data_IF_944325728340
#
_entry.id   IF_944325728340
#
_cell.length_a   1.000
_cell.length_b   1.000
_cell.length_c   1.000
_cell.angle_alpha   90.00
_cell.angle_beta   90.00
_cell.angle_gamma   90.00
#
_symmetry.space_group_name_H-M   'P 1'
#
loop_
_entity.id
_entity.type
_entity.pdbx_description
1 polymer ?
#
# COMPACT_ATOMS: atom_id res chain seq x y z
N UNK A 1 -4.34 14.13 51.36
CA UNK A 1 -3.27 13.39 51.29
C UNK A 1 -3.57 12.49 50.74
N UNK A 2 -2.98 11.44 49.57
CA UNK A 2 -3.07 10.32 48.84
C UNK A 2 -4.60 10.10 48.18
N UNK A 3 -4.14 8.71 46.94
CA UNK A 3 -5.41 8.52 46.28
C UNK A 3 -5.97 7.50 47.19
N UNK A 4 -7.29 6.30 46.65
CA UNK A 4 -7.52 6.01 45.04
C UNK A 4 -9.36 5.86 45.14
N UNK A 5 -10.03 5.23 44.51
CA UNK A 5 -9.74 4.36 43.35
C UNK A 5 -10.76 4.69 42.62
N UNK A 6 -12.06 3.50 42.19
CA UNK A 6 -12.60 3.29 41.44
C UNK A 6 -14.42 2.88 41.19
N UNK A 7 -14.88 3.77 40.78
CA UNK A 7 -16.44 3.18 40.41
C UNK A 7 -17.29 2.44 40.91
N UNK A 8 -18.56 2.90 40.79
CA UNK A 8 -19.25 2.09 39.28
C UNK A 8 -19.70 2.50 38.06
N UNK A 9 -20.05 1.86 37.37
CA UNK A 9 -20.51 1.72 36.23
C UNK A 9 -21.88 2.02 35.99
N UNK A 10 -23.10 2.77 35.27
CA UNK A 10 -24.13 2.55 34.83
C UNK A 10 -25.60 2.55 36.42
N UNK A 11 -26.41 3.57 36.77
CA UNK A 11 -27.22 3.66 36.85
C UNK A 11 -28.48 3.18 36.48
N UNK A 12 -29.28 2.34 37.17
CA UNK A 12 -30.87 2.07 36.97
C UNK A 12 -31.44 3.08 37.84
N UNK A 13 -32.09 3.86 36.83
CA UNK A 13 -33.56 4.62 37.80
C UNK A 13 -34.45 3.68 37.76
N UNK A 14 -35.60 3.00 38.60
CA UNK A 14 -36.16 2.23 38.89
C UNK A 14 -37.89 3.00 38.20
N UNK A 15 -38.31 2.05 37.43
CA UNK A 15 -39.45 2.07 37.27
C UNK A 15 -40.63 2.69 38.24
N UNK A 16 -41.54 3.98 38.03
CA UNK A 16 -42.51 3.87 38.30
C UNK A 16 -43.59 4.64 38.02
N UNK A 17 -44.49 3.77 37.10
CA UNK A 17 -45.98 3.87 36.54
C UNK A 17 -46.11 5.00 35.86
N UNK A 18 -45.93 5.21 34.75
CA UNK A 18 -47.03 5.66 34.02
C UNK A 18 -46.31 5.49 32.22
N UNK A 19 -47.34 5.13 31.12
CA UNK A 19 -46.91 4.46 29.96
C UNK A 19 -46.94 5.55 28.84
N UNK A 20 -45.14 6.35 29.25
CA UNK A 20 -44.77 7.51 28.59
C UNK A 20 -44.58 6.68 27.05
N UNK A 21 -44.34 7.38 25.96
CA UNK A 21 -43.95 6.84 24.67
C UNK A 21 -42.94 6.78 24.78
N UNK A 22 -42.06 5.78 23.10
CA UNK A 22 -40.37 5.68 23.32
C UNK A 22 -39.98 6.44 22.76
N UNK A 23 -39.06 7.50 23.39
CA UNK A 23 -38.97 8.45 22.42
C UNK A 23 -37.98 8.25 21.65
N UNK A 24 -37.51 7.61 20.55
CA UNK A 24 -36.20 7.53 20.25
C UNK A 24 -35.80 8.68 19.63
N UNK A 25 -34.78 9.49 20.91
CA UNK A 25 -34.10 10.31 20.38
C UNK A 25 -32.72 10.30 19.16
N UNK A 26 -33.02 11.03 18.19
CA UNK A 26 -32.44 10.91 16.83
C UNK A 26 -30.98 11.74 17.33
N UNK A 27 -29.88 10.81 18.00
CA UNK A 27 -28.45 10.83 17.75
C UNK A 27 -27.80 11.72 17.05
N UNK A 28 -28.25 12.73 17.26
CA UNK A 28 -27.85 14.31 16.14
C UNK A 28 -26.56 13.98 16.33
N UNK A 29 -26.14 13.29 15.14
CA UNK A 29 -24.66 12.93 14.71
C UNK A 29 -23.84 14.53 14.79
N UNK A 30 -23.20 14.59 15.69
CA UNK A 30 -22.30 16.31 16.13
C UNK A 30 -21.43 16.07 14.78
N UNK A 31 -21.53 17.57 14.03
CA UNK A 31 -20.64 17.81 12.97
C UNK A 31 -19.22 17.99 13.32
N UNK A 32 -19.00 17.41 12.25
CA UNK A 32 -16.94 17.38 12.42
C UNK A 32 -16.27 18.19 13.48
N UNK A 33 -15.97 17.50 14.86
CA UNK A 33 -15.06 18.53 15.73
C UNK A 33 -13.43 19.13 15.52
N UNK A 34 -13.42 20.42 15.30
CA UNK A 34 -11.69 20.48 15.48
C UNK A 34 -10.72 19.67 15.20
N UNK A 35 -10.68 18.82 15.93
CA UNK A 35 -9.70 17.63 15.72
C UNK A 35 -10.33 16.97 15.19
N UNK A 36 -11.57 16.07 14.63
CA UNK A 36 -11.65 15.83 13.61
C UNK A 36 -11.46 16.60 12.18
N UNK A 37 -11.60 17.48 12.02
CA UNK A 37 -11.31 18.68 10.95
C UNK A 37 -9.66 18.30 10.41
N UNK A 38 -9.22 18.72 11.73
CA UNK A 38 -7.68 18.71 11.56
C UNK A 38 -7.15 17.24 10.86
N UNK A 39 -7.35 16.24 12.04
CA UNK A 39 -7.38 14.85 11.82
C UNK A 39 -7.47 14.22 10.01
N UNK A 40 -9.01 14.55 9.53
CA UNK A 40 -9.43 14.58 7.94
C UNK A 40 -8.08 15.80 6.99
N UNK A 41 -8.19 16.65 7.41
CA UNK A 41 -6.89 17.78 6.57
C UNK A 41 -5.33 16.65 6.71
N UNK A 42 -5.33 16.35 7.63
CA UNK A 42 -3.81 15.44 8.25
C UNK A 42 -3.81 14.58 6.83
N UNK A 43 -5.37 13.61 6.83
CA UNK A 43 -5.44 12.73 6.21
C UNK A 43 -5.14 12.69 4.78
N UNK A 44 -5.96 13.97 4.56
CA UNK A 44 -5.98 14.60 3.00
C UNK A 44 -4.44 14.50 2.56
N UNK A 45 -3.77 15.37 2.99
CA UNK A 45 -2.28 16.15 2.84
C UNK A 45 -1.47 14.40 2.43
N UNK A 46 -1.36 13.59 3.52
CA UNK A 46 -0.63 12.46 3.27
C UNK A 46 -1.25 11.68 2.35
N UNK A 47 -2.42 11.63 1.37
CA UNK A 47 -2.93 10.65 0.66
C UNK A 47 -2.41 11.75 -0.72
N UNK A 48 -2.68 13.24 -0.60
CA UNK A 48 -2.01 14.18 -1.95
C UNK A 48 -0.72 13.82 -2.09
N UNK A 49 0.33 13.86 -1.14
CA UNK A 49 1.51 13.21 -0.70
C UNK A 49 1.76 12.32 -1.44
N UNK A 50 1.01 11.28 -1.47
CA UNK A 50 1.25 9.80 -2.32
C UNK A 50 0.66 10.12 -3.88
N UNK A 51 -0.30 10.55 -3.94
CA UNK A 51 -1.05 10.74 -5.48
C UNK A 51 -0.25 11.39 -6.05
N UNK A 52 0.58 12.39 -6.03
CA UNK A 52 1.45 13.31 -6.56
C UNK A 52 2.74 12.30 -7.26
N UNK A 53 3.33 11.44 -6.22
CA UNK A 53 4.54 10.77 -7.20
C UNK A 53 3.93 9.35 -7.75
N UNK A 54 2.91 9.21 -7.17
CA UNK A 54 2.01 7.74 -7.69
C UNK A 54 1.73 7.97 -8.93
N UNK A 55 0.97 9.14 -9.19
CA UNK A 55 0.59 9.21 -10.48
C UNK A 55 1.60 10.01 -11.77
N UNK A 56 2.35 10.83 -11.23
CA UNK A 56 3.61 11.16 -11.27
C UNK A 56 4.78 10.00 -12.08
N UNK A 57 5.00 9.54 -11.60
CA UNK A 57 6.04 8.21 -11.97
C UNK A 57 5.66 7.32 -12.94
N UNK A 58 4.53 7.51 -12.65
CA UNK A 58 3.67 6.25 -14.30
C UNK A 58 3.53 7.20 -15.48
N UNK A 59 3.32 8.42 -15.34
CA UNK A 59 3.38 9.51 -17.00
C UNK A 59 5.15 9.31 -17.13
N UNK A 60 5.97 9.74 -16.21
CA UNK A 60 7.45 10.27 -16.06
C UNK A 60 8.28 8.78 -16.71
N UNK A 61 7.93 7.46 -16.36
CA UNK A 61 8.13 6.42 -16.94
C UNK A 61 8.12 6.51 -18.74
N UNK A 62 6.44 6.45 -19.08
CA UNK A 62 6.12 6.39 -20.22
C UNK A 62 6.28 7.37 -21.26
N UNK A 63 7.03 8.50 -20.70
CA UNK A 63 7.53 9.36 -21.32
C UNK A 63 9.30 9.01 -21.09
N UNK A 64 10.04 8.94 -20.47
CA UNK A 64 11.00 8.04 -20.24
C UNK A 64 11.43 6.59 -21.47
N UNK A 65 10.93 5.70 -21.35
CA UNK A 65 10.34 4.74 -22.22
C UNK A 65 10.43 5.19 -23.91
N UNK A 66 9.27 6.14 -24.08
CA UNK A 66 9.72 6.70 -25.53
C UNK A 66 10.88 7.32 -25.80
N UNK A 67 11.92 7.55 -25.00
CA UNK A 67 13.67 7.87 -25.46
C UNK A 67 14.68 6.82 -24.78
N UNK A 68 14.12 6.11 -24.05
CA UNK A 68 15.21 4.78 -23.69
C UNK A 68 14.33 3.58 -23.17
N UNK A 69 14.22 2.63 -24.46
CA UNK A 69 13.69 1.62 -24.58
C UNK A 69 14.14 0.01 -23.89
N UNK A 70 14.69 0.37 -22.61
CA UNK A 70 15.11 -0.44 -21.23
C UNK A 70 14.22 -0.21 -20.32
N UNK A 71 12.88 -0.69 -20.08
CA UNK A 71 11.99 -0.67 -18.87
C UNK A 71 12.41 -1.32 -17.95
N UNK A 72 13.26 -2.27 -17.57
CA UNK A 72 13.79 -3.46 -17.18
C UNK A 72 14.89 -2.82 -16.50
N UNK A 73 15.94 -2.60 -17.03
CA UNK A 73 17.21 -2.02 -16.71
C UNK A 73 17.06 -1.01 -15.67
N UNK A 74 16.37 0.23 -16.29
CA UNK A 74 15.77 0.96 -15.94
C UNK A 74 15.36 1.21 -14.26
N UNK A 75 14.12 0.04 -14.21
CA UNK A 75 13.48 -0.32 -12.91
C UNK A 75 14.24 -1.03 -12.00
N UNK A 76 15.87 -1.55 -12.50
CA UNK A 76 17.04 -2.17 -11.82
C UNK A 76 17.65 -1.12 -10.93
N UNK A 77 18.13 0.25 -12.09
CA UNK A 77 18.43 1.33 -11.48
C UNK A 77 17.77 2.13 -10.65
N UNK A 78 16.37 1.87 -10.96
CA UNK A 78 15.54 2.64 -9.67
C UNK A 78 15.39 1.81 -8.40
N UNK A 79 15.20 0.63 -8.14
CA UNK A 79 15.13 -0.31 -7.29
C UNK A 79 16.74 -0.50 -6.37
N UNK A 80 18.09 -0.45 -7.44
CA UNK A 80 19.10 0.01 -6.42
C UNK A 80 19.38 1.10 -5.64
N UNK A 81 19.07 2.14 -5.93
CA UNK A 81 19.20 4.09 -5.78
C UNK A 81 17.75 3.52 -4.51
N UNK A 82 17.01 3.10 -4.41
CA UNK A 82 15.90 2.84 -3.39
C UNK A 82 16.74 2.23 -2.27
N UNK A 83 17.33 1.52 -2.89
CA UNK A 83 18.32 0.32 -1.79
C UNK A 83 19.05 0.93 -1.02
N UNK A 84 19.56 1.76 -1.74
CA UNK A 84 21.21 2.88 -1.23
C UNK A 84 20.47 3.72 -0.59
N UNK A 85 19.18 4.19 -0.60
CA UNK A 85 18.98 5.50 0.11
C UNK A 85 18.10 5.31 0.98
N UNK A 86 17.18 3.89 0.99
CA UNK A 86 16.32 3.50 2.28
C UNK A 86 18.15 2.56 3.32
N UNK A 87 19.02 2.10 2.84
CA UNK A 87 19.79 2.17 3.80
C UNK A 87 20.36 3.43 4.17
N UNK A 88 20.46 4.10 3.54
CA UNK A 88 21.61 5.73 4.28
C UNK A 88 20.44 5.90 5.09
N UNK A 89 19.35 6.53 5.08
CA UNK A 89 18.25 6.58 5.78
C UNK A 89 18.75 5.74 7.27
N UNK A 90 18.55 4.37 7.36
CA UNK A 90 18.82 3.30 8.57
C UNK A 90 19.49 3.64 8.90
N UNK A 91 20.96 3.91 8.18
CA UNK A 91 22.44 4.05 8.89
C UNK A 91 22.07 5.61 10.20
N UNK A 92 21.40 6.45 9.23
CA UNK A 92 21.21 8.18 10.34
C UNK A 92 20.25 7.89 11.06
N UNK A 93 19.40 7.07 11.20
CA UNK A 93 18.40 6.67 12.54
C UNK A 93 18.99 6.03 13.40
N UNK A 94 20.02 5.36 13.12
CA UNK A 94 20.22 4.24 14.05
C UNK A 94 21.73 5.07 14.44
N UNK A 95 21.86 6.07 13.94
CA UNK A 95 23.38 7.20 14.21
C UNK A 95 22.40 7.98 15.38
N UNK A 96 21.39 8.69 15.28
CA UNK A 96 20.10 9.65 15.68
C UNK A 96 19.55 8.95 17.09
N UNK A 97 19.43 8.16 16.78
CA UNK A 97 18.33 7.31 17.72
C UNK A 97 18.26 6.02 18.95
N UNK A 98 20.47 5.75 18.58
CA UNK A 98 20.81 4.78 19.10
C UNK A 98 20.24 3.14 19.56
N UNK A 99 18.66 3.43 19.04
CA UNK A 99 18.57 2.05 19.12
C UNK A 99 18.70 0.97 17.89
N UNK A 100 19.12 -0.10 18.24
CA UNK A 100 19.63 -1.47 17.46
C UNK A 100 18.02 -1.79 16.57
N UNK A 101 18.11 -1.46 15.42
CA UNK A 101 17.06 -1.70 13.82
C UNK A 101 16.75 -2.88 14.20
N UNK A 102 15.47 -3.60 13.95
CA UNK A 102 14.86 -4.74 14.10
C UNK A 102 16.03 -6.07 12.73
N UNK A 103 16.64 -6.83 13.53
CA UNK A 103 16.80 -8.08 12.85
C UNK A 103 16.10 -8.93 12.53
N UNK A 104 15.32 -9.14 11.57
CA UNK A 104 14.78 -10.76 11.16
C UNK A 104 15.50 -11.90 10.99
N UNK A 105 15.20 -12.56 12.29
CA UNK A 105 15.87 -13.70 11.73
C UNK A 105 16.02 -14.47 10.29
N UNK A 106 16.57 -14.95 9.78
CA UNK A 106 16.95 -15.45 7.92
C UNK A 106 15.93 -16.45 8.35
N UNK A 107 15.23 -17.74 8.74
CA UNK A 107 14.31 -18.04 8.08
C UNK A 107 13.05 -17.63 8.09
N UNK A 108 12.64 -16.64 9.16
CA UNK A 108 11.38 -15.71 9.07
C UNK A 108 11.76 -14.83 8.22
N UNK A 109 12.56 -14.04 8.01
CA UNK A 109 12.87 -13.36 6.86
C UNK A 109 12.59 -14.27 5.05
N UNK A 110 13.34 -15.20 4.95
CA UNK A 110 12.81 -15.76 3.67
C UNK A 110 11.48 -16.26 3.58
N UNK A 111 10.95 -16.84 4.60
CA UNK A 111 9.58 -17.18 4.55
C UNK A 111 8.66 -16.10 4.70
N UNK A 112 8.77 -15.46 5.27
CA UNK A 112 7.66 -13.79 5.20
C UNK A 112 8.33 -12.92 4.08
N UNK A 113 9.22 -12.76 3.87
CA UNK A 113 9.60 -11.44 2.94
C UNK A 113 10.09 -11.94 1.41
N UNK A 114 10.50 -13.00 1.64
CA UNK A 114 10.81 -13.45 -0.03
C UNK A 114 9.93 -13.27 -1.24
N UNK A 115 9.20 -14.33 -0.81
CA UNK A 115 7.84 -14.52 -1.66
C UNK A 115 6.96 -13.05 -1.97
N UNK A 116 6.74 -12.50 -1.12
CA UNK A 116 6.46 -11.10 -1.26
C UNK A 116 7.20 -9.82 -2.09
N UNK A 117 8.58 -10.48 -1.90
CA UNK A 117 9.44 -9.57 -2.94
C UNK A 117 9.82 -10.00 -4.02
N UNK A 118 9.51 -10.87 -4.30
CA UNK A 118 9.30 -12.24 -5.71
C UNK A 118 8.39 -11.75 -6.45
N UNK A 119 7.49 -11.87 -5.69
CA UNK A 119 5.84 -11.58 -6.59
C UNK A 119 6.08 -10.02 -6.64
N UNK A 120 6.36 -8.91 -6.10
CA UNK A 120 6.65 -7.74 -6.22
C UNK A 120 8.04 -7.33 -7.56
N UNK A 121 9.48 -8.32 -7.66
CA UNK A 121 9.99 -7.95 -8.65
C UNK A 121 8.96 -8.60 -9.98
N UNK A 122 8.42 -9.80 -10.12
CA UNK A 122 7.32 -10.27 -11.19
C UNK A 122 6.45 -9.02 -11.62
N UNK A 123 5.77 -8.66 -10.61
CA UNK A 123 4.74 -7.51 -11.20
C UNK A 123 5.48 -6.46 -11.39
N UNK A 124 6.32 -5.44 -11.03
CA UNK A 124 6.98 -4.56 -11.57
C UNK A 124 7.60 -4.53 -13.07
N UNK A 125 8.02 -5.87 -12.93
CA UNK A 125 8.88 -6.25 -14.61
C UNK A 125 7.61 -6.13 -15.59
N UNK A 126 7.09 -7.08 -15.38
CA UNK A 126 5.97 -7.23 -16.53
C UNK A 126 5.12 -6.23 -16.70
N UNK A 127 4.83 -5.20 -15.46
CA UNK A 127 4.21 -4.05 -15.41
C UNK A 127 5.02 -3.34 -16.68
N UNK A 128 6.37 -2.81 -16.39
CA UNK A 128 7.10 -1.65 -17.27
C UNK A 128 7.07 -2.16 -19.35
N UNK A 129 7.38 -3.64 -18.73
CA UNK A 129 7.45 -4.11 -20.41
C UNK A 129 6.08 -3.57 -20.64
N UNK A 130 4.44 -3.84 -19.98
CA UNK A 130 3.52 -3.70 -20.31
C UNK A 130 3.42 -2.31 -21.04
N UNK A 131 3.48 -1.41 -19.88
CA UNK A 131 3.96 0.09 -20.09
C UNK A 131 4.39 0.41 -21.45
N UNK A 132 5.54 0.12 -21.91
CA UNK A 132 5.99 0.30 -23.09
C UNK A 132 5.18 -0.06 -24.76
N UNK A 133 4.72 -1.21 -23.88
CA UNK A 133 4.07 -1.70 -25.25
C UNK A 133 1.83 -1.39 -25.78
N UNK A 134 1.70 -0.59 -24.50
CA UNK A 134 0.18 0.09 -24.15
C UNK A 134 0.10 1.13 -24.00
N UNK A 135 -0.91 2.09 -23.92
CA UNK A 135 -1.02 3.47 -23.61
C UNK A 135 -1.30 3.59 -21.97
N UNK A 136 -1.79 4.64 -21.30
CA UNK A 136 -1.54 4.60 -19.98
C UNK A 136 -3.44 3.90 -19.86
N UNK A 137 -4.38 4.32 -20.46
CA UNK A 137 -5.60 3.93 -20.18
C UNK A 137 -5.79 2.25 -19.91
N UNK A 138 -5.22 1.94 -21.27
CA UNK A 138 -5.30 0.39 -21.09
C UNK A 138 -4.32 -0.30 -20.15
N UNK A 139 -3.34 0.25 -19.90
CA UNK A 139 -2.37 0.13 -19.08
C UNK A 139 -3.38 0.00 -17.26
N UNK A 140 -4.00 0.79 -16.95
CA UNK A 140 -4.67 1.14 -15.50
C UNK A 140 -5.43 0.70 -15.27
N UNK A 141 -6.59 0.36 -16.71
CA UNK A 141 -7.79 -0.43 -16.46
C UNK A 141 -7.31 -2.53 -16.42
N UNK A 142 -6.07 -2.61 -17.10
CA UNK A 142 -5.53 -3.72 -17.19
C UNK A 142 -5.09 -4.04 -15.43
N UNK A 143 -4.32 -3.35 -14.77
CA UNK A 143 -3.88 -3.77 -13.62
C UNK A 143 -4.87 -3.12 -12.52
N UNK A 144 -6.25 -2.61 -13.08
CA UNK A 144 -7.43 -2.94 -11.92
C UNK A 144 -7.80 -3.79 -11.59
N UNK A 145 -7.76 -5.13 -12.48
CA UNK A 145 -7.95 -6.59 -12.61
C UNK A 145 -7.10 -7.36 -11.33
N UNK A 146 -5.95 -6.59 -10.62
CA UNK A 146 -5.38 -6.52 -9.75
C UNK A 146 -6.41 -7.53 -8.45
N UNK A 147 -7.54 -6.18 -7.96
CA UNK A 147 -8.67 -6.81 -7.47
C UNK A 147 -9.07 -8.12 -7.36
N UNK A 148 -8.95 -8.28 -8.54
CA UNK A 148 -10.34 -9.47 -8.76
C UNK A 148 -8.97 -11.10 -8.66
N UNK A 149 -7.49 -10.75 -8.56
CA UNK A 149 -6.80 -11.80 -8.15
C UNK A 149 -6.33 -11.79 -6.90
N UNK A 150 -6.13 -10.62 -6.24
CA UNK A 150 -6.26 -10.56 -4.56
C UNK A 150 -7.32 -11.27 -3.91
N UNK A 151 -8.61 -11.15 -4.68
CA UNK A 151 -9.59 -12.14 -3.82
C UNK A 151 -9.93 -13.28 -3.95
N UNK A 152 -9.56 -13.73 -5.77
CA UNK A 152 -9.48 -15.10 -5.77
C UNK A 152 -8.24 -15.78 -4.63
N UNK A 153 -6.88 -15.17 -4.74
CA UNK A 153 -5.73 -15.26 -3.49
C UNK A 153 -6.39 -15.50 -2.09
N UNK A 154 -7.01 -14.66 -1.77
CA UNK A 154 -7.45 -14.28 -0.52
C UNK A 154 -8.59 -15.58 -0.12
N UNK A 155 -9.79 -15.95 -1.32
CA UNK A 155 -10.54 -16.71 -1.12
C UNK A 155 -9.33 -17.97 -0.81
N UNK A 156 -8.96 -18.60 -1.87
CA UNK A 156 -7.75 -19.52 -1.99
C UNK A 156 -6.82 -20.23 -0.98
N UNK A 157 -6.42 -18.88 -0.26
CA UNK A 157 -5.38 -19.19 0.98
C UNK A 157 -6.55 -18.84 2.19
N UNK A 158 -7.83 -19.09 2.16
CA UNK A 158 -9.45 -19.21 3.35
C UNK A 158 -8.80 -17.95 4.19
N UNK A 159 -8.29 -16.48 3.52
CA UNK A 159 -8.51 -15.11 4.42
C UNK A 159 -9.36 -14.75 4.28
N UNK A 160 -10.15 -14.47 3.08
CA UNK A 160 -11.72 -14.41 3.27
C UNK A 160 -12.75 -15.45 2.85
N UNK A 161 -13.82 -14.83 3.19
CA UNK A 161 -15.28 -16.21 3.22
C UNK A 161 -15.56 -15.38 2.37
N UNK A 162 -15.93 -16.78 1.03
CA UNK A 162 -16.25 -16.49 -0.47
C UNK A 162 -17.95 -16.42 0.03
N UNK A 163 -18.19 -14.87 -0.66
CA UNK A 163 -19.75 -14.22 -0.64
C UNK A 163 -20.13 -14.33 -2.04
N UNK A 164 -21.33 -14.02 -2.21
CA UNK A 164 -21.79 -13.70 -3.32
C UNK A 164 -21.76 -12.81 -4.06
N UNK A 165 -22.03 -11.51 -3.01
CA UNK A 165 -20.89 -9.88 -3.95
C UNK A 165 -19.98 -10.11 -4.08
N UNK A 166 -19.36 -10.91 -3.40
CA UNK A 166 -17.60 -10.84 -4.22
C UNK A 166 -17.78 -11.23 -5.34
N UNK A 167 -18.69 -12.58 -5.85
CA UNK A 167 -18.46 -13.16 -6.85
C UNK A 167 -18.98 -11.89 -8.04
N UNK A 168 -20.14 -11.74 -7.84
CA UNK A 168 -20.71 -10.33 -8.44
C UNK A 168 -19.53 -9.21 -8.72
N UNK A 169 -18.57 -8.56 -7.93
CA UNK A 169 -17.93 -7.63 -7.73
C UNK A 169 -16.43 -8.45 -8.83
N UNK A 170 -15.89 -9.20 -8.70
CA UNK A 170 -15.14 -10.31 -9.78
C UNK A 170 -15.77 -9.83 -11.55
N UNK A 171 -17.15 -10.08 -11.57
CA UNK A 171 -18.17 -10.68 -12.80
C UNK A 171 -18.31 -8.87 -13.30
N UNK A 172 -18.75 -7.73 -12.45
CA UNK A 172 -18.42 -6.37 -12.86
C UNK A 172 -16.86 -5.66 -13.10
N UNK A 173 -15.93 -5.82 -12.95
CA UNK A 173 -14.58 -6.06 -13.43
C UNK A 173 -13.98 -6.65 -14.49
N UNK A 174 -14.25 -7.68 -14.36
CA UNK A 174 -14.05 -8.75 -15.57
C UNK A 174 -14.95 -8.23 -17.01
N UNK A 175 -16.07 -7.93 -16.69
CA UNK A 175 -17.16 -7.44 -17.86
C UNK A 175 -16.39 -5.98 -18.29
N UNK A 176 -16.34 -5.30 -17.23
CA UNK A 176 -15.87 -3.53 -17.82
C UNK A 176 -14.31 -4.29 -18.36
N UNK A 177 -14.01 -4.85 -18.26
CA UNK A 177 -12.09 -4.99 -18.78
C UNK A 177 -12.29 -5.34 -20.11
N UNK A 178 -13.52 -6.19 -20.40
CA UNK A 178 -13.69 -7.40 -21.62
C UNK A 178 -14.30 -5.75 -22.88
N UNK A 179 -15.10 -5.22 -21.68
CA UNK A 179 -15.76 -3.94 -23.07
C UNK A 179 -14.86 -2.72 -22.97
N UNK A 180 -14.11 -2.82 -22.19
CA UNK A 180 -12.61 -2.07 -22.36
C UNK A 180 -11.84 -1.96 -23.30
N UNK A 181 -11.38 -3.71 -23.42
CA UNK A 181 -10.64 -3.99 -24.47
C UNK A 181 -10.82 -4.17 -26.01
N UNK A 182 -12.41 -4.55 -26.17
CA UNK A 182 -13.28 -4.62 -27.39
C UNK A 182 -12.89 -3.37 -28.23
N UNK A 183 -12.61 -3.89 -29.59
CA UNK A 183 -11.98 -2.67 -30.32
C UNK A 183 -11.61 -1.45 -30.06
N UNK A 184 -10.74 -1.81 -28.50
CA UNK A 184 -9.57 -0.12 -28.84
C UNK A 184 -8.62 -0.58 -29.43
N UNK A 185 -8.33 1.04 -30.46
CA UNK A 185 -7.70 1.16 -31.10
C UNK A 185 -6.16 0.97 -30.97
N UNK A 186 -5.68 0.92 -29.69
CA UNK A 186 -4.46 1.10 -29.23
C UNK A 186 -4.31 -0.37 -28.64
N UNK A 187 -5.05 -1.34 -29.28
CA UNK A 187 -4.75 -2.84 -28.11
C UNK A 187 -3.48 -3.76 -28.75
N UNK A 188 -2.57 -3.69 -28.05
CA UNK A 188 -1.03 -5.27 -27.79
C UNK A 188 -1.56 -5.84 -27.21
N UNK A 189 -1.58 -7.44 -27.99
CA UNK A 189 -2.34 -8.37 -27.57
C UNK A 189 -0.71 -8.78 -25.98
N UNK A 190 0.39 -8.78 -26.75
CA UNK A 190 1.45 -9.02 -25.65
C UNK A 190 1.58 -8.17 -24.22
N UNK A 191 1.20 -6.59 -24.98
CA UNK A 191 1.05 -5.48 -23.56
C UNK A 191 0.15 -6.07 -22.91
N UNK A 192 -0.75 -6.42 -23.01
CA UNK A 192 -1.97 -6.47 -22.35
C UNK A 192 -1.70 -7.86 -21.36
N UNK A 193 -1.23 -8.87 -22.43
CA UNK A 193 -1.06 -10.46 -21.62
C UNK A 193 0.15 -10.10 -20.30
N UNK A 194 1.33 -9.16 -20.61
CA UNK A 194 2.01 -9.22 -19.88
C UNK A 194 0.98 -8.32 -18.75
N UNK A 195 0.42 -7.35 -18.69
CA UNK A 195 -0.42 -6.79 -17.50
C UNK A 195 -1.05 -7.28 -17.04
N UNK A 196 -1.74 -9.05 -17.17
CA UNK A 196 -2.80 -9.55 -16.64
C UNK A 196 -1.55 -10.39 -16.08
N UNK A 197 -0.91 -10.81 -16.32
CA UNK A 197 0.38 -11.77 -15.52
C UNK A 197 1.03 -10.77 -14.29
N UNK A 198 1.62 -9.66 -14.92
CA UNK A 198 2.03 -8.86 -13.62
C UNK A 198 0.44 -8.36 -12.52
N UNK A 199 -0.66 -8.19 -12.99
CA UNK A 199 -1.91 -8.40 -12.06
C UNK A 199 -1.92 -9.62 -11.24
N UNK A 200 -1.53 -10.81 -12.08
CA UNK A 200 -1.68 -11.94 -11.51
C UNK A 200 -0.54 -12.08 -10.12
N UNK A 201 0.68 -11.63 -10.30
CA UNK A 201 1.70 -11.53 -9.35
C UNK A 201 1.40 -10.40 -8.39
N UNK A 202 0.21 -8.90 -8.40
CA UNK A 202 0.29 -8.24 -8.12
C UNK A 202 -0.76 -8.78 -6.81
N UNK A 203 -2.05 -9.81 -7.30
CA UNK A 203 -2.75 -10.49 -6.41
C UNK A 203 -2.11 -11.22 -5.48
N UNK A 204 -1.13 -12.06 -5.78
CA UNK A 204 -0.39 -12.87 -4.56
C UNK A 204 0.83 -12.30 -4.20
N UNK A 205 1.11 -11.37 -4.74
CA UNK A 205 1.78 -10.49 -3.32
C UNK A 205 1.00 -9.95 -2.60
N UNK A 206 0.32 -9.21 -2.74
CA UNK A 206 -0.59 -8.43 -1.83
C UNK A 206 -1.86 -9.55 -0.92
N UNK A 207 -2.14 -10.94 -1.12
CA UNK A 207 -2.36 -12.00 -0.41
C UNK A 207 -1.05 -12.30 0.61
N UNK A 208 0.47 -12.39 -0.12
CA UNK A 208 1.52 -12.80 0.78
C UNK A 208 1.44 -11.55 1.94
N UNK A 209 1.46 -9.96 1.99
CA UNK A 209 1.39 -9.27 2.11
C UNK A 209 0.35 -9.10 3.53
N UNK A 210 -1.19 -9.41 3.23
CA UNK A 210 -2.08 -9.77 4.01
C UNK A 210 -1.89 -11.34 5.27
N UNK A 211 -1.02 -11.81 4.56
CA UNK A 211 -0.46 -13.65 5.61
C UNK A 211 0.44 -12.96 6.34
N UNK A 212 0.99 -11.73 5.42
CA UNK A 212 2.39 -11.15 6.77
C UNK A 212 1.98 -10.63 8.03
N UNK A 213 1.37 -9.58 7.39
CA UNK A 213 0.86 -8.63 8.43
C UNK A 213 -0.65 -9.33 9.58
N UNK A 214 -1.23 -10.27 8.89
CA UNK A 214 -1.73 -11.07 9.78
C UNK A 214 -1.37 -11.78 10.85
N UNK A 215 0.05 -12.44 10.56
CA UNK A 215 0.29 -13.70 11.89
C UNK A 215 1.67 -12.99 12.48
N UNK A 216 2.48 -11.98 11.64
CA UNK A 216 3.28 -11.34 13.01
C UNK A 216 3.37 -10.74 13.60
N UNK A 217 3.84 -11.19 14.84
CA UNK A 217 4.79 -10.44 15.90
C UNK A 217 5.82 -9.46 15.68
N UNK A 218 6.59 -9.27 14.13
CA UNK A 218 7.56 -9.02 13.73
C UNK A 218 7.35 -6.76 13.47
N UNK A 219 7.87 -6.37 14.32
CA UNK A 219 8.12 -4.55 14.65
C UNK A 219 8.43 -3.98 13.21
N UNK A 220 7.97 -4.54 12.19
CA UNK A 220 8.61 -3.83 11.05
C UNK A 220 7.51 -2.52 11.01
N UNK A 221 7.41 -1.57 11.84
CA UNK A 221 6.32 -0.56 12.36
C UNK A 221 7.20 0.62 11.20
N UNK A 222 8.38 0.78 10.43
CA UNK A 222 9.05 1.80 10.20
C UNK A 222 8.86 1.52 8.43
N UNK A 223 8.49 2.35 7.91
CA UNK A 223 8.57 2.58 6.22
C UNK A 223 10.26 2.35 5.57
N UNK A 224 10.86 2.74 6.12
CA UNK A 224 12.82 2.03 5.71
C UNK A 224 13.21 1.15 5.80
N UNK A 225 12.68 0.62 7.31
CA UNK A 225 13.18 -0.75 7.29
C UNK A 225 12.28 -1.87 5.94
N UNK A 226 10.98 -1.76 6.08
CA UNK A 226 10.46 -2.56 4.91
C UNK A 226 11.15 -2.36 3.79
N UNK A 227 10.97 -1.46 2.99
CA UNK A 227 11.82 -0.80 1.65
C UNK A 227 13.05 -1.41 2.01
N UNK A 228 14.11 -1.82 3.42
CA UNK A 228 15.02 -1.85 2.66
C UNK A 228 15.25 -3.57 2.82
N UNK A 229 14.32 -4.13 3.52
CA UNK A 229 14.08 -5.53 3.98
C UNK A 229 13.85 -6.46 2.26
N UNK A 230 12.54 -5.67 1.79
CA UNK A 230 12.28 -5.91 0.11
C UNK A 230 12.84 -5.54 -0.28
N UNK A 231 13.63 -5.05 -1.04
CA UNK A 231 14.07 -4.49 -2.06
C UNK A 231 15.05 -5.06 -3.25
N UNK A 232 16.06 -6.01 -1.80
CA UNK A 232 17.28 -6.97 -2.55
C UNK A 232 16.34 -8.52 -3.38
N UNK A 233 14.71 -8.85 -2.43
CA UNK A 233 14.13 -9.69 -3.29
C UNK A 233 13.65 -9.36 -4.38
N UNK A 234 13.14 -8.26 -4.46
CA UNK A 234 12.75 -7.80 -5.80
C UNK A 234 13.68 -7.36 -6.87
N UNK A 235 15.19 -7.10 -6.58
CA UNK A 235 16.05 -7.29 -7.60
C UNK A 235 16.53 -8.21 -8.08
N UNK A 236 16.52 -9.24 -6.92
CA UNK A 236 16.50 -10.76 -7.50
C UNK A 236 15.66 -11.13 -8.46
N UNK A 237 14.50 -10.81 -8.39
CA UNK A 237 13.35 -11.49 -9.37
C UNK A 237 13.23 -10.82 -10.87
N UNK A 238 13.50 -9.28 -10.77
CA UNK A 238 13.74 -8.43 -11.85
C UNK A 238 15.09 -8.88 -12.89
N UNK A 239 15.58 -9.16 -12.26
CA UNK A 239 17.49 -9.17 -12.79
C UNK A 239 17.62 -10.31 -13.79
N UNK A 240 16.93 -11.74 -13.86
CA UNK A 240 16.81 -12.54 -14.88
C UNK A 240 15.63 -12.08 -15.79
N UNK A 241 14.67 -11.33 -15.73
CA UNK A 241 14.20 -10.65 -17.36
C UNK A 241 14.94 -9.74 -17.64
N UNK A 242 15.35 -8.38 -16.90
CA UNK A 242 15.95 -7.50 -17.61
C UNK A 242 17.56 -8.41 -18.32
N UNK A 243 18.35 -9.13 -17.73
CA UNK A 243 19.60 -9.91 -18.45
C UNK A 243 18.60 -10.65 -19.84
N UNK A 244 17.42 -11.58 -19.75
CA UNK A 244 17.39 -12.27 -20.97
C UNK A 244 16.42 -11.33 -22.20
N UNK A 245 15.26 -10.04 -21.60
CA UNK A 245 14.40 -9.67 -22.48
C UNK A 245 15.65 -8.65 -22.61
N UNK A 246 16.19 -7.55 -22.65
CA UNK A 246 16.81 -6.50 -22.67
C UNK A 246 18.51 -6.30 -23.39
N UNK A 247 19.04 -7.43 -22.21
CA UNK A 247 20.59 -7.78 -22.59
C UNK A 247 20.92 -8.16 -24.07
N UNK A 248 19.73 -8.78 -24.96
CA UNK A 248 20.86 -8.56 -26.00
C UNK A 248 20.63 -7.77 -27.07
N UNK A 249 19.68 -6.57 -26.54
CA UNK A 249 19.32 -5.52 -27.06
C UNK A 249 20.59 -4.29 -26.77
N UNK A 250 20.82 -4.45 -25.22
CA UNK A 250 21.81 -3.85 -25.05
C UNK A 250 22.97 -4.02 -25.31
N UNK A 251 23.42 -4.76 -25.51
CA UNK A 251 25.02 -5.67 -25.97
C UNK A 251 25.06 -5.47 -26.99
N UNK A 252 24.07 -5.36 -28.39
CA UNK A 252 23.93 -5.35 -29.78
C UNK A 252 24.20 -3.80 -30.50
N UNK A 253 23.12 -3.00 -29.60
CA UNK A 253 22.65 -1.89 -30.12
C UNK A 253 23.71 -0.13 -29.35
N UNK A 254 24.60 -0.90 -28.69
CA UNK A 254 25.37 0.38 -27.59
C UNK A 254 24.59 1.42 -27.13
N UNK A 255 22.89 1.19 -27.25
CA UNK A 255 22.64 2.45 -26.48
C UNK A 255 22.95 2.63 -25.09
N UNK A 256 23.56 1.95 -24.53
CA UNK A 256 23.80 2.36 -22.93
C UNK A 256 25.35 2.61 -22.61
N UNK A 257 25.91 2.47 -23.79
CA UNK A 257 27.61 2.50 -24.13
C UNK A 257 27.97 3.60 -24.83
N UNK A 258 27.65 3.79 -25.77
CA UNK A 258 27.57 4.23 -27.29
C UNK A 258 27.20 5.26 -27.58
N UNK A 259 27.20 6.70 -26.58
CA UNK A 259 27.10 8.25 -26.42
C UNK A 259 27.83 9.13 -26.90
N UNK A 260 28.59 8.80 -27.87
CA UNK A 260 29.87 9.97 -28.53
C UNK A 260 29.98 10.80 -27.60
N UNK A 261 28.24 11.71 -26.88
CA UNK A 261 28.52 13.37 -26.35
C UNK A 261 28.27 12.66 -25.42
N UNK A 262 28.92 12.98 -24.12
CA UNK A 262 29.02 13.01 -22.81
C UNK A 262 27.68 13.90 -22.22
N UNK A 263 27.50 14.84 -23.02
CA UNK A 263 25.70 15.55 -22.02
C UNK A 263 25.05 14.41 -22.30
N UNK A 264 24.77 14.16 -23.58
CA UNK A 264 23.27 13.36 -24.07
C UNK A 264 23.39 12.11 -22.66
N UNK A 265 24.50 11.46 -22.63
CA UNK A 265 24.72 10.31 -21.76
C UNK A 265 24.53 10.70 -20.17
N UNK A 266 24.79 11.70 -19.61
CA UNK A 266 24.30 12.68 -18.42
C UNK A 266 23.25 13.16 -18.25
N UNK A 267 22.66 13.45 -19.27
CA UNK A 267 21.44 13.86 -19.42
C UNK A 267 20.09 12.55 -19.04
N UNK A 268 20.69 11.77 -19.97
CA UNK A 268 20.13 10.19 -19.32
C UNK A 268 19.78 9.88 -18.59
N UNK A 269 21.13 10.03 -17.69
CA UNK A 269 21.52 8.97 -15.74
C UNK A 269 20.69 10.32 -15.19
N UNK A 270 20.36 11.67 -15.24
CA UNK A 270 19.88 12.31 -14.82
C UNK A 270 18.44 12.10 -15.04
N UNK A 271 17.63 11.80 -15.83
CA UNK A 271 16.34 11.24 -15.76
C UNK A 271 16.28 10.18 -15.27
N UNK A 272 17.30 9.24 -15.33
CA UNK A 272 16.91 7.75 -14.86
C UNK A 272 17.20 7.98 -12.61
N UNK A 273 17.67 8.86 -12.82
CA UNK A 273 18.15 9.13 -10.97
C UNK A 273 16.78 9.70 -10.75
N UNK A 274 16.34 10.71 -11.31
CA UNK A 274 15.33 11.28 -10.94
C UNK A 274 14.41 10.66 -11.31
N UNK A 275 13.54 9.56 -11.86
CA UNK A 275 12.71 8.31 -11.95
C UNK A 275 12.90 7.57 -10.47
N UNK A 276 14.34 7.50 -9.97
CA UNK A 276 14.99 6.67 -8.98
C UNK A 276 14.23 7.37 -7.83
N UNK A 277 14.23 9.11 -7.24
CA UNK A 277 13.70 9.87 -6.21
C UNK A 277 12.43 9.60 -6.22
N UNK A 278 11.87 9.76 -7.54
CA UNK A 278 10.49 9.83 -7.28
C UNK A 278 9.88 8.33 -7.12
N UNK A 279 10.44 7.71 -7.50
CA UNK A 279 9.99 6.08 -6.97
C UNK A 279 10.57 5.90 -5.65
N UNK A 280 11.29 6.40 -4.80
CA UNK A 280 11.58 5.84 -3.48
C UNK A 280 10.48 7.50 -2.68
N UNK A 281 10.42 8.55 -3.15
CA UNK A 281 9.34 8.87 -2.38
C UNK A 281 7.77 8.27 -2.48
N UNK A 282 7.23 7.69 -3.94
CA UNK A 282 6.03 7.33 -4.03
C UNK A 282 6.26 6.04 -3.08
N UNK A 283 6.88 5.46 -3.04
CA UNK A 283 6.65 3.69 -1.51
C UNK A 283 6.59 4.66 -0.73
N UNK A 284 7.75 5.54 -0.27
CA UNK A 284 7.88 5.99 1.36
C UNK A 284 6.60 6.76 1.98
N UNK A 285 5.45 7.29 0.75
CA UNK A 285 4.78 7.94 0.68
C UNK A 285 3.09 7.11 1.08
N UNK A 286 2.94 5.98 -0.02
CA UNK A 286 2.88 5.05 0.56
C UNK A 286 2.48 4.39 2.10
N UNK A 287 3.29 3.80 2.26
CA UNK A 287 3.59 3.24 3.86
C UNK A 287 3.79 4.09 4.59
N UNK A 288 3.75 5.50 4.54
CA UNK A 288 3.72 6.04 5.36
C UNK A 288 1.94 6.60 5.85
N UNK A 289 1.22 6.90 4.36
CA UNK A 289 -0.51 6.41 4.70
C UNK A 289 -0.66 5.05 5.44
N UNK A 290 0.21 4.09 5.16
CA UNK A 290 -0.64 3.12 5.84
C UNK A 290 0.12 2.77 7.76
N UNK A 291 1.16 3.32 7.83
CA UNK A 291 1.57 3.59 8.89
C UNK A 291 0.29 4.46 9.62
N UNK A 292 0.27 5.81 8.79
CA UNK A 292 -0.31 6.59 9.76
C UNK A 292 -1.99 6.61 9.57
N UNK A 293 -2.34 5.89 8.96
CA UNK A 293 -3.91 5.82 8.80
C UNK A 293 -3.99 4.18 9.04
N UNK A 294 -4.83 3.62 7.57
CA UNK A 294 -4.80 2.14 7.59
C UNK A 294 -4.93 2.00 6.16
N UNK A 295 -4.64 0.32 6.13
CA UNK A 295 -4.68 -0.85 4.84
C UNK A 295 -6.25 -0.26 4.22
N UNK A 296 -7.08 0.15 4.61
CA UNK A 296 -8.49 0.31 4.37
C UNK A 296 -8.54 1.42 3.73
N UNK A 297 -7.69 2.98 4.40
CA UNK A 297 -7.51 4.14 3.66
C UNK A 297 -6.42 3.87 2.76
N UNK A 298 -5.74 3.48 2.49
CA UNK A 298 -5.04 3.09 1.64
C UNK A 298 -5.94 2.94 0.26
N UNK A 299 -6.72 1.59 0.40
CA UNK A 299 -7.53 1.09 -0.91
C UNK A 299 -8.73 1.57 -1.07
N UNK A 300 -8.64 2.67 -0.46
CA UNK A 300 -9.93 3.87 -1.19
C UNK A 300 -8.74 4.73 -1.50
N UNK A 301 -7.86 5.08 -0.87
CA UNK A 301 -6.97 6.34 -1.67
C UNK A 301 -6.47 5.44 -3.40
N UNK A 302 -6.34 4.53 -3.23
CA UNK A 302 -5.90 3.80 -4.25
C UNK A 302 -6.94 3.63 -5.80
N UNK A 303 -8.05 3.87 -5.34
CA UNK A 303 -9.25 3.35 -6.63
C UNK A 303 -9.52 4.88 -6.94
N UNK A 304 -9.42 6.11 -5.83
CA UNK A 304 -9.60 7.52 -6.58
C UNK A 304 -7.76 7.74 -7.68
N UNK A 305 -6.94 7.72 -6.76
CA UNK A 305 -5.28 7.35 -7.72
C UNK A 305 -6.10 7.06 -9.12
N UNK A 306 -6.70 5.73 -9.45
CA UNK A 306 -6.82 5.17 -10.50
C UNK A 306 -7.84 6.01 -11.43
N UNK A 307 -8.88 6.23 -10.71
CA UNK A 307 -9.80 7.28 -11.47
C UNK A 307 -9.15 8.48 -12.00
N UNK A 308 -7.99 9.13 -10.89
CA UNK A 308 -7.67 10.61 -11.85
C UNK A 308 -6.20 10.19 -12.55
N UNK A 309 -5.67 9.23 -12.53
CA UNK A 309 -4.43 8.37 -13.40
C UNK A 309 -5.22 8.83 -14.77
N UNK A 310 -6.73 7.74 -14.67
CA UNK A 310 -7.15 7.53 -16.42
C UNK A 310 -7.67 8.90 -16.86
N UNK A 311 -8.17 9.50 -16.15
CA UNK A 311 -8.59 11.25 -16.72
C UNK A 311 -7.43 12.34 -17.44
N UNK A 312 -6.16 11.84 -16.64
CA UNK A 312 -5.38 12.41 -17.01
C UNK A 312 -4.41 11.53 -18.10
N UNK A 313 -5.12 10.80 -18.52
CA UNK A 313 -4.44 9.46 -19.14
C UNK A 313 -4.65 10.26 -20.65
N UNK A 314 -6.46 10.29 -20.77
CA UNK A 314 -7.33 10.55 -21.56
C UNK A 314 -7.37 12.28 -22.40
N UNK A 315 -7.11 13.01 -21.33
CA UNK A 315 -6.64 14.57 -21.08
C UNK A 315 -5.60 14.72 -21.39
N UNK A 316 -4.49 14.18 -21.15
CA UNK A 316 -2.95 14.67 -21.85
C UNK A 316 -2.38 13.74 -22.74
N UNK A 317 -2.74 12.20 -23.03
CA UNK A 317 -2.25 11.30 -24.06
C UNK A 317 -3.17 11.64 -25.82
N UNK A 318 -4.38 12.16 -25.17
CA UNK A 318 -5.39 12.00 -26.23
C UNK A 318 -5.22 10.21 -26.49
N UNK A 319 -5.82 9.59 -25.21
CA UNK A 319 -6.48 8.45 -25.92
C UNK A 319 -7.59 8.23 -26.39
N UNK A 320 -7.73 7.89 -27.37
CA UNK A 320 -9.26 7.64 -28.15
C UNK A 320 -9.94 6.70 -27.38
N UNK A 321 -11.10 6.42 -26.63
CA UNK A 321 -11.69 6.06 -26.66
C UNK A 321 -13.08 5.95 -26.82
N UNK A 322 -13.47 4.65 -27.74
CA UNK A 322 -14.81 4.62 -28.11
C UNK A 322 -15.99 4.71 -27.40
N UNK A 323 -17.33 4.87 -27.60
CA UNK A 323 -18.55 4.48 -26.36
C UNK A 323 -17.96 3.39 -25.45
N UNK A 324 -17.50 2.08 -26.35
CA UNK A 324 -17.99 0.93 -24.97
C UNK A 324 -16.76 0.98 -24.55
N UNK A 325 -15.53 1.74 -24.78
CA UNK A 325 -14.97 1.95 -24.13
C UNK A 325 -14.76 2.33 -22.79
N UNK A 326 -15.76 3.70 -23.09
CA UNK A 326 -16.23 4.33 -22.25
C UNK A 326 -17.03 3.66 -21.20
N UNK A 327 -18.57 2.51 -21.95
CA UNK A 327 -19.09 2.06 -20.68
C UNK A 327 -18.06 0.73 -20.19
N UNK A 328 -17.10 0.06 -20.85
CA UNK A 328 -16.52 -0.85 -19.82
C UNK A 328 -15.64 -0.31 -18.45
N UNK A 329 -14.88 1.06 -18.67
CA UNK A 329 -14.74 2.11 -17.70
C UNK A 329 -15.74 2.08 -16.70
N UNK A 330 -16.62 2.75 -16.58
CA UNK A 330 -17.74 2.98 -15.89
C UNK A 330 -18.28 1.81 -14.93
N UNK A 331 -18.18 0.69 -16.19
CA UNK A 331 -18.74 -0.24 -15.26
C UNK A 331 -17.64 -1.36 -14.09
N UNK A 332 -16.35 -1.06 -15.13
CA UNK A 332 -15.24 -1.45 -14.03
C UNK A 332 -15.18 -0.14 -12.99
N UNK A 333 -15.08 0.71 -12.57
CA UNK A 333 -14.98 1.51 -12.17
C UNK A 333 -16.50 1.32 -10.39
N UNK A 334 -17.22 0.81 -11.34
CA UNK A 334 -18.77 0.11 -10.14
C UNK A 334 -18.37 -0.55 -9.25
N UNK A 335 -17.27 -1.66 -10.22
CA UNK A 335 -17.10 -2.91 -9.57
C UNK A 335 -16.44 -2.96 -8.36
N UNK A 336 -15.13 -1.95 -8.67
CA UNK A 336 -14.07 -1.68 -7.46
C UNK A 336 -14.62 -0.46 -7.09
N UNK A 337 -15.53 0.08 -7.01
CA UNK A 337 -16.45 1.28 -5.86
C UNK A 337 -17.37 0.10 -4.96
N UNK A 338 -17.54 -0.96 -5.57
CA UNK A 338 -18.36 -2.03 -4.42
C UNK A 338 -17.57 -2.62 -3.98
N UNK A 339 -16.18 -3.22 -4.58
CA UNK A 339 -15.53 -4.15 -3.80
C UNK A 339 -14.72 -2.97 -2.69
N UNK A 340 -14.52 -1.86 -2.54
CA UNK A 340 -15.07 -1.28 -1.26
C UNK A 340 -15.43 -1.21 -0.44
N UNK A 341 -17.05 -0.71 -0.98
CA UNK A 341 -17.74 -0.57 0.08
C UNK A 341 -18.15 -2.35 0.86
N UNK A 342 -17.67 -3.46 0.28
CA UNK A 342 -18.60 -4.74 0.44
C UNK A 342 -16.76 -4.72 1.67
N UNK A 343 -15.72 -4.29 1.48
CA UNK A 343 -14.31 -4.19 1.79
C UNK A 343 -15.06 -3.55 3.52
N UNK A 344 -15.20 -2.34 3.86
CA UNK A 344 -15.76 -1.29 4.53
C UNK A 344 -16.92 -2.38 5.68
N UNK A 345 -17.92 -2.78 4.86
CA UNK A 345 -18.46 -3.13 5.94
C UNK A 345 -18.11 -4.72 6.35
N UNK A 346 -17.06 -5.27 6.08
CA UNK A 346 -16.89 -6.64 6.08
C UNK A 346 -15.93 -6.33 7.26
N UNK A 347 -14.94 -5.57 7.56
CA UNK A 347 -13.96 -5.00 8.17
C UNK A 347 -15.04 -3.91 9.62
N UNK A 348 -16.15 -3.58 9.73
CA UNK A 348 -16.78 -2.93 10.59
C UNK A 348 -17.40 -4.01 11.56
N UNK A 349 -17.65 -5.18 10.79
CA UNK A 349 -18.47 -6.39 11.28
C UNK A 349 -17.87 -7.30 11.71
N UNK A 350 -15.92 -6.97 12.23
CA UNK A 350 -15.39 -7.42 13.11
C UNK A 350 -14.96 -6.57 14.64
N UNK A 351 -14.90 -5.62 15.22
CA UNK A 351 -14.51 -4.83 15.92
C UNK A 351 -15.83 -4.82 16.84
N UNK A 352 -15.50 -5.64 18.04
CA UNK A 352 -15.41 -5.81 19.80
C UNK A 352 -14.64 -6.66 20.33
N UNK A 353 -14.19 -6.72 21.22
CA UNK A 353 -13.56 -5.41 21.88
C UNK A 353 -12.23 -5.22 22.14
N UNK A 354 -11.60 -4.31 22.50
CA UNK A 354 -10.56 -3.96 23.23
C UNK A 354 -9.09 -4.12 22.30
N UNK A 355 -8.75 -3.17 21.71
CA UNK A 355 -7.24 -3.10 21.18
C UNK A 355 -7.34 -1.30 21.64
N UNK A 356 -6.62 -0.98 22.54
CA UNK A 356 -6.05 0.23 22.95
C UNK A 356 -4.69 0.95 22.18
N UNK A 357 -5.12 1.16 20.97
CA UNK A 357 -4.34 2.29 20.47
C UNK A 357 -4.60 3.79 21.77
N UNK A 358 -3.04 3.75 21.97
CA UNK A 358 -3.10 5.46 22.37
C UNK A 358 -3.49 6.81 21.65
N UNK A 359 -4.34 7.24 21.68
CA UNK A 359 -5.27 8.47 21.27
C UNK A 359 -4.38 9.74 20.63
N UNK A 360 -4.24 10.16 19.17
CA UNK A 360 -3.46 10.62 18.61
C UNK A 360 -3.67 12.43 19.22
N UNK A 361 -4.11 12.56 20.20
CA UNK A 361 -4.64 14.04 20.88
C UNK A 361 -3.23 14.27 21.49
N UNK A 362 -2.37 13.31 22.58
CA UNK A 362 -1.50 13.45 23.09
C UNK A 362 -0.08 14.50 22.54
N UNK A 363 0.26 13.71 21.19
CA UNK A 363 1.34 14.54 20.27
C UNK A 363 0.98 15.65 19.97
N UNK A 364 -0.37 16.29 19.85
CA UNK A 364 -0.77 17.29 19.39
C UNK A 364 -0.34 18.07 20.89
N UNK A 365 -0.96 17.93 21.54
CA UNK A 365 -0.62 19.31 23.18
C UNK A 365 0.84 18.94 23.35
N UNK A 366 1.60 17.58 23.33
CA UNK A 366 2.90 18.16 23.35
C UNK A 366 4.09 18.93 22.76
N UNK A 367 3.64 19.19 21.26
CA UNK A 367 3.68 20.09 20.47
C UNK A 367 3.92 21.46 21.31
N UNK A 368 3.06 21.82 21.44
CA UNK A 368 2.77 22.93 22.10
C UNK A 368 3.05 23.86 23.51
N UNK A 369 3.26 22.80 23.96
CA UNK A 369 3.80 23.08 25.27
C UNK A 369 5.42 23.16 25.20
N UNK A 370 5.75 24.06 25.04
CA UNK A 370 7.57 23.99 25.12
C UNK A 370 8.05 24.90 26.29
N UNK A 371 9.13 24.17 27.13
CA UNK A 371 9.19 23.87 28.30
C UNK A 371 8.93 24.66 29.73
N UNK A 372 8.84 23.62 30.30
CA UNK A 372 9.63 24.02 31.87
C UNK A 372 9.73 22.77 32.75
N UNK A 373 11.10 22.90 33.38
CA UNK A 373 11.45 21.83 34.39
C UNK A 373 11.97 21.23 34.46
N UNK A 374 13.02 20.19 35.42
CA UNK A 374 13.70 19.12 36.03
C UNK A 374 13.12 18.60 36.69
N UNK A 375 12.92 17.65 37.29
CA UNK A 375 12.44 16.62 38.11
C UNK A 375 12.84 15.06 38.16
N UNK A 376 13.51 14.22 39.15
CA UNK A 376 13.70 13.00 39.68
C UNK A 376 12.09 12.43 40.16
N UNK A 377 11.92 11.33 39.69
CA UNK A 377 11.85 10.31 40.62
C UNK A 377 11.96 8.69 40.22
N UNK A 378 12.69 8.16 41.04
CA UNK A 378 12.63 6.43 40.68
C UNK A 378 11.66 5.90 41.46
N UNK A 379 11.18 4.90 40.26
CA UNK A 379 10.99 3.35 41.30
C UNK A 379 10.54 2.26 39.85
N UNK A 380 10.81 0.90 40.64
CA UNK A 380 10.61 -0.49 39.69
C UNK A 380 9.52 -0.62 39.77
N UNK A 381 9.20 -1.85 38.33
CA UNK A 381 8.45 -3.23 38.11
C UNK A 381 9.14 -3.50 37.49
N UNK A 382 9.09 -5.29 37.32
CA UNK A 382 10.08 -6.00 36.27
C UNK A 382 8.71 -6.25 35.41
N UNK A 383 8.60 -6.08 34.20
CA UNK A 383 8.35 -6.52 33.56
C UNK A 383 8.37 -7.57 33.26
N UNK A 384 7.38 -8.74 33.68
CA UNK A 384 7.70 -10.38 33.42
C UNK A 384 6.70 -10.78 31.74
N UNK A 385 7.63 -11.59 31.53
CA UNK A 385 7.40 -11.77 29.88
C UNK A 385 5.95 -12.90 30.17
N UNK A 386 5.05 -12.82 29.33
CA UNK A 386 3.78 -13.25 28.87
C UNK A 386 4.27 -15.06 28.64
N UNK A 387 5.29 -15.46 28.33
CA UNK A 387 5.69 -16.86 28.39
C UNK A 387 5.62 -17.64 29.35
N UNK A 388 6.30 -16.61 30.52
CA UNK A 388 6.12 -17.23 31.65
C UNK A 388 4.53 -17.66 32.57
N UNK A 389 4.02 -16.43 32.47
CA UNK A 389 2.58 -16.43 32.97
C UNK A 389 1.51 -17.60 32.61
N UNK A 390 1.86 -17.72 30.82
CA UNK A 390 1.24 -19.22 30.18
C UNK A 390 1.69 -20.43 30.96
N UNK A 391 3.13 -20.46 31.59
CA UNK A 391 3.44 -21.98 32.30
C UNK A 391 2.98 -21.94 32.99
N UNK A 392 2.92 -21.03 34.14
CA UNK A 392 2.55 -21.30 35.61
C UNK A 392 0.53 -21.58 35.38
N UNK A 393 0.07 -21.27 34.68
CA UNK A 393 -1.67 -21.66 34.49
C UNK A 393 -1.79 -22.83 33.80
N UNK A 394 -0.47 -23.40 33.24
CA UNK A 394 -0.47 -24.54 32.69
C UNK A 394 -0.48 -25.77 33.48
N UNK A 395 0.41 -25.27 34.74
CA UNK A 395 1.18 -25.98 35.68
C UNK A 395 0.68 -26.16 36.89
N UNK A 396 -0.58 -25.75 36.95
CA UNK A 396 -1.67 -25.56 37.75
C UNK A 396 -2.31 -27.25 38.22
N UNK A 397 -1.98 -27.83 39.34
CA UNK A 397 -2.51 -28.93 39.42
C UNK A 397 -4.12 -28.75 39.92
N UNK A 398 -4.96 -29.57 39.50
CA UNK A 398 -6.40 -28.86 39.45
C UNK A 398 -7.24 -29.49 41.00
N UNK A 399 -7.86 -28.32 40.94
CA UNK A 399 -9.37 -28.32 41.84
C UNK A 399 -10.26 -28.25 41.60
#
# INVERSE_FOLDING_TARGET
MFKSDKKPKYVAVEDTDEPETLDIVPMKRKICTPACLWSSLFTGLLIGTYYIPSIGLTFYQRWLYQNFRFPLITVLIHMTVKYLLATLIRLILIKRQGKKRVLVGWKDYILAVAPTGIFSGLDISLSNWGLELVNISLYTMTKSTTIVFILFFSILFKLEKKSWSLSGIVMMITLGLILFTYKSTQFNLLGFALLLMASISSGVRWTCVQMLLQKSKMGMTNPVDMIYHMQPWMIASVLPFAIWMEGPAAVRNCQLFGYDDFSMFFILVMNILLGAFIAFFMEFSEVTVVTYTSGLTLAIAGIFKEVFQLVLAVQWNGDELSPLNVLGLIVCLCGISFHVVHKIRTQTSVKSPTRSYETVDDIGEHLMKGNTLYGLSEDSEEDKSDTEVLFDILNRPGR
#
